data_IF_203264243501
#
_entry.id   IF_203264243501
#
_cell.length_a   1.000
_cell.length_b   1.000
_cell.length_c   1.000
_cell.angle_alpha   90.00
_cell.angle_beta   90.00
_cell.angle_gamma   90.00
#
_symmetry.space_group_name_H-M   'P 1'
#
loop_
_entity.id
_entity.type
_entity.pdbx_description
1 polymer ?
#
# COMPACT_ATOMS: atom_id res chain seq x y z
N UNK A 1 -4.33 20.34 19.75
CA UNK A 1 -4.68 18.75 19.97
C UNK A 1 -4.88 18.62 18.23
N UNK A 2 -3.58 17.99 17.62
CA UNK A 2 -3.59 18.04 16.09
C UNK A 2 -4.36 16.73 15.69
N UNK A 3 -5.19 17.10 14.25
CA UNK A 3 -5.66 16.04 13.60
C UNK A 3 -4.91 14.80 13.41
N UNK A 4 -3.12 14.27 14.07
CA UNK A 4 -3.14 13.09 14.42
C UNK A 4 -3.91 11.58 15.19
N UNK A 5 -5.17 12.22 16.16
CA UNK A 5 -5.21 11.21 17.13
C UNK A 5 -6.54 10.89 16.31
N UNK A 6 -7.14 11.32 15.28
CA UNK A 6 -8.96 10.93 14.86
C UNK A 6 -8.56 9.71 13.60
N UNK A 7 -7.88 10.21 12.94
CA UNK A 7 -7.54 8.70 11.68
C UNK A 7 -7.69 7.43 12.74
N UNK A 8 -8.25 7.01 13.56
CA UNK A 8 -9.31 5.85 14.10
C UNK A 8 -8.03 4.83 14.12
N UNK A 9 -7.35 4.29 14.74
CA UNK A 9 -7.33 2.69 15.10
C UNK A 9 -7.07 1.99 14.35
N UNK A 10 -8.51 1.79 13.62
CA UNK A 10 -8.93 1.00 12.27
C UNK A 10 -8.04 1.23 10.99
N UNK A 11 -7.84 2.48 10.86
CA UNK A 11 -6.82 3.12 9.60
C UNK A 11 -5.81 2.36 9.36
N UNK A 12 -4.78 2.54 10.47
CA UNK A 12 -3.52 1.44 10.70
C UNK A 12 -3.37 0.32 10.54
N UNK A 13 -4.68 -0.26 11.16
CA UNK A 13 -5.24 -1.62 11.27
C UNK A 13 -5.21 -2.20 9.75
N UNK A 14 -6.02 -1.22 8.87
CA UNK A 14 -6.74 -2.03 7.37
C UNK A 14 -5.21 -1.66 6.84
N UNK A 15 -4.15 -0.92 6.90
CA UNK A 15 -2.66 -0.63 6.39
C UNK A 15 -2.02 -2.16 6.34
N UNK A 16 -1.97 -2.48 7.72
CA UNK A 16 -1.04 -3.30 8.52
C UNK A 16 -1.68 -4.84 7.69
N UNK A 17 -2.53 -5.16 7.62
CA UNK A 17 -3.65 -6.18 7.43
C UNK A 17 -3.54 -6.26 5.86
N UNK A 18 -3.53 -5.50 5.08
CA UNK A 18 -3.15 -5.35 3.42
C UNK A 18 -1.60 -5.66 3.23
N UNK A 19 -0.71 -5.01 4.41
CA UNK A 19 0.67 -5.35 3.71
C UNK A 19 1.25 -6.83 4.82
N UNK A 20 0.11 -7.06 5.56
CA UNK A 20 0.52 -8.92 5.93
C UNK A 20 0.26 -9.58 5.06
N UNK A 21 -1.05 -9.39 4.77
CA UNK A 21 -1.70 -10.03 3.41
C UNK A 21 -0.93 -10.31 2.44
N UNK A 22 -0.09 -9.56 2.00
CA UNK A 22 0.56 -9.66 0.66
C UNK A 22 1.91 -9.90 0.63
N UNK A 23 2.45 -9.68 1.53
CA UNK A 23 3.76 -10.17 2.65
C UNK A 23 3.94 -11.81 2.48
N UNK A 24 2.69 -12.22 3.17
CA UNK A 24 2.24 -13.80 2.87
C UNK A 24 1.99 -14.34 1.65
N UNK A 25 1.16 -14.21 1.00
CA UNK A 25 1.28 -14.32 -0.51
C UNK A 25 2.06 -14.34 -1.42
N UNK A 26 3.27 -13.56 -1.05
CA UNK A 26 4.64 -13.47 -1.80
C UNK A 26 5.56 -14.27 -1.29
N UNK A 27 5.55 -14.65 0.61
CA UNK A 27 6.47 -15.64 1.05
C UNK A 27 5.94 -16.93 0.56
N UNK A 28 4.82 -17.04 -0.15
CA UNK A 28 3.89 -18.69 -0.60
C UNK A 28 4.67 -18.57 -1.80
N UNK A 29 4.44 -17.71 -2.34
CA UNK A 29 4.50 -17.62 -4.03
C UNK A 29 6.31 -17.85 -3.87
N UNK A 30 7.11 -17.69 -3.41
CA UNK A 30 8.75 -17.59 -3.17
C UNK A 30 8.97 -18.97 -2.43
N UNK A 31 8.81 -19.15 -0.94
CA UNK A 31 9.05 -20.38 -0.38
C UNK A 31 8.44 -21.63 -1.06
N UNK A 32 7.34 -21.94 -1.25
CA UNK A 32 6.80 -23.08 -1.63
C UNK A 32 6.12 -23.15 -3.26
N UNK A 33 7.04 -24.05 -3.94
CA UNK A 33 7.71 -24.52 -4.87
C UNK A 33 6.37 -25.28 -5.68
N UNK A 34 5.52 -25.86 -4.43
CA UNK A 34 4.33 -27.12 -4.89
C UNK A 34 3.14 -26.06 -4.76
N UNK A 35 3.34 -24.70 -4.70
CA UNK A 35 1.89 -23.74 -4.53
C UNK A 35 1.84 -23.65 -5.71
N UNK A 36 0.45 -23.70 -6.25
CA UNK A 36 0.06 -23.14 -7.60
C UNK A 36 0.76 -21.69 -8.29
N UNK A 37 0.42 -20.74 -6.87
CA UNK A 37 1.20 -19.67 -7.44
C UNK A 37 2.69 -19.39 -7.89
N UNK A 38 3.63 -20.35 -7.17
CA UNK A 38 4.78 -20.47 -7.48
C UNK A 38 4.77 -21.40 -8.63
N UNK A 39 3.87 -21.95 -9.48
CA UNK A 39 3.79 -23.04 -10.39
C UNK A 39 3.71 -21.73 -11.64
N UNK A 40 2.25 -21.05 -11.70
CA UNK A 40 2.14 -20.13 -12.72
C UNK A 40 2.67 -19.01 -12.86
N UNK A 41 3.50 -18.68 -11.75
CA UNK A 41 4.80 -17.37 -11.62
C UNK A 41 6.17 -17.93 -12.59
N UNK A 42 6.64 -19.22 -11.91
CA UNK A 42 7.50 -19.97 -12.78
C UNK A 42 6.96 -20.18 -14.48
N UNK A 43 5.60 -20.69 -15.02
CA UNK A 43 5.49 -21.20 -16.33
C UNK A 43 5.67 -19.72 -16.92
N UNK A 44 5.95 -18.26 -16.39
CA UNK A 44 6.12 -17.57 -17.18
C UNK A 44 7.40 -16.81 -17.30
N UNK A 45 8.33 -17.19 -16.38
CA UNK A 45 9.92 -17.57 -16.38
C UNK A 45 10.24 -16.21 -15.67
N UNK A 46 11.24 -15.24 -16.54
CA UNK A 46 11.86 -13.95 -15.95
C UNK A 46 10.83 -12.99 -15.61
N UNK A 47 10.27 -13.17 -16.63
CA UNK A 47 8.93 -11.37 -16.30
C UNK A 47 8.09 -11.57 -15.10
N UNK A 48 7.15 -12.96 -15.05
CA UNK A 48 6.46 -13.07 -13.84
C UNK A 48 7.33 -12.79 -12.31
N UNK A 49 8.83 -13.13 -12.48
CA UNK A 49 9.69 -13.18 -11.50
C UNK A 49 9.98 -11.36 -11.01
N UNK A 50 10.42 -10.87 -12.12
CA UNK A 50 10.16 -9.32 -12.00
C UNK A 50 9.34 -9.08 -11.36
N UNK A 51 8.21 -9.11 -11.57
CA UNK A 51 7.26 -8.42 -11.18
C UNK A 51 7.02 -8.33 -9.45
N UNK A 52 6.78 -10.00 -9.40
CA UNK A 52 7.39 -10.88 -7.93
C UNK A 52 8.05 -9.87 -7.21
N UNK A 53 9.69 -9.86 -7.49
CA UNK A 53 10.48 -8.79 -6.94
C UNK A 53 10.33 -7.51 -6.82
N UNK A 54 9.49 -6.97 -7.69
CA UNK A 54 8.92 -5.48 -7.24
C UNK A 54 7.97 -5.11 -6.60
N UNK A 55 6.91 -6.50 -6.61
CA UNK A 55 6.17 -6.49 -5.35
C UNK A 55 6.88 -6.15 -4.33
N UNK A 56 7.68 -7.41 -3.47
CA UNK A 56 8.76 -7.88 -2.76
C UNK A 56 9.24 -6.38 -2.30
N UNK A 57 9.93 -5.80 -2.81
CA UNK A 57 10.28 -4.19 -2.72
C UNK A 57 8.99 -3.22 -2.34
N UNK A 58 8.15 -2.83 -2.91
CA UNK A 58 7.35 -2.64 -2.60
C UNK A 58 6.38 -2.64 -1.39
N UNK A 59 6.02 -3.91 -0.68
CA UNK A 59 5.53 -4.42 0.27
C UNK A 59 6.31 -4.00 1.21
N UNK A 60 7.70 -4.28 1.39
CA UNK A 60 8.62 -3.76 2.54
C UNK A 60 8.85 -2.45 2.71
N UNK A 61 8.82 -1.36 1.56
CA UNK A 61 8.67 -0.11 1.33
C UNK A 61 7.17 0.44 2.65
N UNK A 62 6.57 -0.47 1.83
CA UNK A 62 5.18 -0.09 3.08
C UNK A 62 4.94 -0.72 4.30
N UNK A 63 5.75 -1.93 4.60
CA UNK A 63 5.80 -2.16 6.02
C UNK A 63 6.53 -1.52 6.99
N UNK A 64 7.76 -0.79 5.98
CA UNK A 64 8.56 0.23 6.69
C UNK A 64 7.67 1.36 7.16
N UNK A 65 7.07 2.20 6.46
CA UNK A 65 6.32 3.40 5.84
C UNK A 65 5.16 2.91 7.45
N UNK A 66 4.77 2.04 7.58
CA UNK A 66 3.55 1.68 8.60
C UNK A 66 4.66 1.42 9.84
N UNK A 67 5.71 1.09 9.80
CA UNK A 67 6.20 0.98 11.23
C UNK A 67 6.60 2.62 12.16
N UNK A 68 7.40 2.80 10.78
CA UNK A 68 7.72 4.21 11.24
C UNK A 68 6.91 5.35 11.62
N UNK A 69 5.56 5.19 10.99
CA UNK A 69 5.18 6.34 11.02
C UNK A 69 3.61 5.98 11.48
N UNK A 70 3.35 5.04 11.63
CA UNK A 70 1.30 4.51 12.75
C UNK A 70 2.33 3.91 13.98
N UNK A 71 3.51 2.88 13.98
CA UNK A 71 3.65 2.31 15.26
C UNK A 71 4.67 3.43 16.26
N UNK A 72 5.63 3.96 15.73
CA UNK A 72 6.14 4.98 16.41
C UNK A 72 6.49 6.13 15.94
N UNK A 73 5.45 7.03 15.98
CA UNK A 73 5.15 8.51 15.80
C UNK A 73 6.25 9.34 16.44
N UNK A 74 6.30 9.12 17.71
CA UNK A 74 6.87 10.26 18.76
C UNK A 74 8.59 9.69 18.51
N UNK A 75 9.04 8.73 17.91
CA UNK A 75 10.83 8.85 17.80
C UNK A 75 11.17 9.01 16.78
N UNK A 76 10.12 8.89 15.51
CA UNK A 76 11.11 8.79 14.26
C UNK A 76 10.11 9.50 13.20
N UNK A 77 10.15 10.58 13.01
CA UNK A 77 9.07 11.49 12.00
C UNK A 77 9.79 11.90 10.75
N UNK A 78 9.69 10.94 9.42
CA UNK A 78 9.65 11.12 8.52
C UNK A 78 8.83 12.04 7.20
N UNK A 79 9.06 13.12 7.90
CA UNK A 79 8.24 14.46 6.93
C UNK A 79 7.83 13.86 5.61
N UNK A 80 8.81 13.99 4.59
CA UNK A 80 8.65 13.65 3.15
C UNK A 80 7.82 12.10 2.90
N UNK A 81 8.00 11.68 3.69
CA UNK A 81 7.21 10.10 3.27
C UNK A 81 5.78 9.95 3.70
N UNK A 82 5.56 10.68 5.02
CA UNK A 82 4.25 10.81 5.55
C UNK A 82 3.14 11.87 4.64
N UNK A 83 4.02 12.59 3.75
CA UNK A 83 3.19 13.50 2.14
C UNK A 83 2.95 12.21 1.15
N UNK A 84 3.80 11.17 1.31
CA UNK A 84 3.96 10.84 -0.01
C UNK A 84 3.02 8.69 0.00
N UNK A 85 2.54 8.73 1.33
CA UNK A 85 2.09 7.42 1.62
C UNK A 85 1.72 7.08 0.41
N UNK A 86 0.78 8.06 -0.66
CA UNK A 86 -0.51 7.03 -0.96
C UNK A 86 0.27 6.52 -2.57
N UNK A 87 1.68 6.98 -2.80
CA UNK A 87 1.99 6.40 -3.98
C UNK A 87 2.48 5.38 -3.91
N UNK A 88 2.94 4.82 -2.58
CA UNK A 88 3.41 3.46 -1.69
C UNK A 88 2.35 2.11 -2.32
N UNK A 89 0.98 2.78 -1.68
CA UNK A 89 -0.12 1.94 -2.01
C UNK A 89 -0.58 2.09 -3.83
N UNK A 90 -0.39 3.27 -4.14
CA UNK A 90 -0.46 3.02 -5.12
C UNK A 90 0.45 1.92 -6.13
N UNK A 91 1.68 2.12 -6.11
CA UNK A 91 2.70 1.27 -6.71
C UNK A 91 2.12 -0.24 -6.15
N UNK A 92 1.64 -0.64 -4.88
CA UNK A 92 0.99 -1.82 -4.42
C UNK A 92 0.25 -2.36 -5.11
N UNK A 93 -0.94 -1.57 -5.58
CA UNK A 93 -2.15 -1.68 -6.50
C UNK A 93 -1.73 -1.75 -8.08
N UNK A 94 -1.07 -1.19 -8.36
CA UNK A 94 -0.39 -1.34 -10.06
C UNK A 94 0.24 -2.70 -10.16
N UNK A 95 1.27 -3.19 -9.14
CA UNK A 95 1.91 -4.16 -9.03
C UNK A 95 0.63 -5.55 -9.26
N UNK A 96 -0.02 -5.63 -8.42
CA UNK A 96 -1.09 -6.42 -7.53
C UNK A 96 -1.90 -7.02 -9.10
N UNK A 97 -2.05 -5.47 -9.58
CA UNK A 97 -3.08 -5.83 -10.92
C UNK A 97 -2.34 -6.39 -12.19
N UNK A 98 -0.88 -5.69 -11.89
CA UNK A 98 -0.05 -6.15 -13.24
C UNK A 98 0.15 -7.76 -13.37
N UNK A 99 0.39 -8.43 -11.62
CA UNK A 99 0.50 -9.91 -11.77
C UNK A 99 -0.64 -10.90 -12.19
N UNK A 100 -1.81 -10.11 -12.11
CA UNK A 100 -3.07 -10.74 -12.42
C UNK A 100 -2.88 -10.82 -13.75
N UNK A 101 -2.61 -9.94 -14.63
CA UNK A 101 -2.82 -9.69 -15.80
C UNK A 101 -1.73 -10.96 -16.50
N UNK A 102 -0.61 -10.54 -15.74
CA UNK A 102 0.18 -12.54 -15.85
C UNK A 102 0.31 -13.87 -15.35
N UNK A 103 -1.07 -13.69 -14.60
CA UNK A 103 -1.46 -14.63 -14.33
C UNK A 103 -2.83 -15.20 -15.51
N UNK A 104 -2.95 -14.34 -16.08
CA UNK A 104 -4.09 -14.36 -17.34
C UNK A 104 -3.74 -14.95 -18.45
N UNK A 105 -2.40 -14.35 -18.55
CA UNK A 105 -1.71 -14.93 -19.70
C UNK A 105 -1.00 -16.40 -19.81
N UNK A 106 -0.91 -16.82 -18.32
CA UNK A 106 -0.26 -18.00 -18.14
C UNK A 106 -0.95 -18.74 -17.88
N UNK A 107 -2.47 -19.05 -17.47
CA UNK A 107 -3.45 -19.85 -16.67
C UNK A 107 -4.75 -19.46 -17.19
N UNK A 108 -4.89 -18.37 -17.96
CA UNK A 108 -6.67 -17.90 -18.15
C UNK A 108 -6.91 -17.27 -17.23
N UNK A 109 -8.56 -16.92 -17.30
CA UNK A 109 -9.20 -16.72 -15.98
C UNK A 109 -9.97 -17.44 -14.79
N UNK A 110 -8.63 -17.64 -13.86
CA UNK A 110 -9.42 -18.37 -13.14
C UNK A 110 -9.59 -17.64 -11.56
N UNK A 111 -9.78 -18.36 -10.25
CA UNK A 111 -10.38 -17.68 -9.40
C UNK A 111 -9.32 -17.15 -8.13
N UNK A 112 -7.80 -17.87 -8.30
CA UNK A 112 -6.67 -17.53 -8.15
C UNK A 112 -6.60 -15.90 -8.47
N UNK A 113 -6.97 -15.46 -9.61
CA UNK A 113 -7.13 -13.64 -9.88
C UNK A 113 -7.72 -13.27 -8.80
N UNK A 114 -8.94 -13.76 -8.18
CA UNK A 114 -9.48 -12.79 -6.92
C UNK A 114 -8.19 -13.02 -5.75
N UNK A 115 -7.78 -13.75 -6.13
CA UNK A 115 -6.60 -13.91 -4.50
C UNK A 115 -5.72 -12.43 -4.72
N UNK A 116 -5.54 -11.90 -5.71
CA UNK A 116 -4.54 -10.71 -6.12
C UNK A 116 -5.18 -9.38 -6.71
N UNK A 117 -6.45 -9.93 -7.21
CA UNK A 117 -6.98 -8.66 -7.31
C UNK A 117 -7.92 -7.87 -6.21
N UNK A 118 -8.51 -8.94 -5.22
CA UNK A 118 -9.03 -8.14 -3.74
C UNK A 118 -7.98 -7.10 -3.12
N UNK A 119 -6.71 -7.43 -3.12
CA UNK A 119 -6.01 -6.97 -2.29
C UNK A 119 -5.23 -5.55 -3.49
N UNK A 120 -5.87 -5.82 -4.04
CA UNK A 120 -4.99 -4.91 -5.42
C UNK A 120 -6.07 -3.93 -5.41
N UNK A 121 -7.47 -3.99 -5.13
CA UNK A 121 -8.43 -2.59 -4.91
C UNK A 121 -8.46 -2.09 -3.25
N UNK A 122 -8.19 -3.07 -2.40
CA UNK A 122 -7.77 -2.85 -1.09
C UNK A 122 -6.80 -1.51 -1.07
N UNK A 123 -5.67 -1.80 -1.87
CA UNK A 123 -4.44 -1.24 -2.14
C UNK A 123 -4.77 0.31 -2.80
N UNK A 124 -5.59 0.23 -3.75
CA UNK A 124 -5.96 1.57 -4.56
C UNK A 124 -7.12 2.39 -3.46
N UNK A 125 -8.16 1.76 -2.99
CA UNK A 125 -8.86 2.16 -1.83
C UNK A 125 -7.79 3.10 -0.84
N UNK A 126 -7.00 2.16 -0.33
CA UNK A 126 -5.90 2.83 0.65
C UNK A 126 -5.39 4.07 -0.08
N UNK A 127 -4.80 4.15 -1.32
CA UNK A 127 -4.29 4.95 -1.95
C UNK A 127 -5.52 6.26 -1.97
N UNK A 128 -6.22 6.22 -2.37
CA UNK A 128 -7.33 7.55 -2.49
C UNK A 128 -7.42 7.99 -1.05
N UNK A 129 -7.82 6.80 -0.42
CA UNK A 129 -7.83 7.47 1.07
C UNK A 129 -6.37 8.38 1.71
N UNK A 130 -5.86 8.01 1.44
CA UNK A 130 -4.39 8.88 1.88
C UNK A 130 -4.68 9.90 0.82
N UNK A 131 -4.36 10.06 -0.14
CA UNK A 131 -4.64 11.03 -1.24
C UNK A 131 -5.67 12.51 -0.35
N UNK A 132 -7.31 12.23 -0.03
CA UNK A 132 -7.71 12.66 0.26
C UNK A 132 -7.87 13.14 1.65
N UNK A 133 -6.77 12.70 2.62
CA UNK A 133 -6.64 13.12 4.17
C UNK A 133 -5.21 14.20 3.70
N UNK A 134 -5.07 13.55 2.93
CA UNK A 134 -3.80 15.04 2.77
C UNK A 134 -4.36 16.21 2.47
N UNK A 135 -5.19 16.35 1.65
CA UNK A 135 -6.17 16.88 0.66
C UNK A 135 -6.49 17.91 1.97
N UNK A 136 -7.48 17.64 2.84
CA UNK A 136 -8.49 17.67 3.95
C UNK A 136 -7.23 18.36 4.60
N UNK A 137 -6.11 18.02 5.19
CA UNK A 137 -5.54 18.62 6.13
C UNK A 137 -4.07 19.58 5.58
N UNK A 138 -4.24 19.74 3.80
CA UNK A 138 -3.36 21.10 3.83
C UNK A 138 -4.75 22.12 3.65
N UNK A 139 -6.10 22.16 3.16
CA UNK A 139 -6.87 23.18 3.77
C UNK A 139 -7.06 23.58 5.01
N UNK A 140 -7.74 22.89 5.91
CA UNK A 140 -7.58 22.72 7.69
C UNK A 140 -6.40 24.16 7.86
N UNK A 141 -5.05 24.16 7.52
CA UNK A 141 -3.66 24.47 7.81
C UNK A 141 -4.28 25.60 6.96
N UNK A 142 -4.25 25.87 5.86
CA UNK A 142 -4.55 26.92 4.78
C UNK A 142 -5.45 28.08 5.59
N UNK A 143 -6.10 27.60 5.97
CA UNK A 143 -7.55 28.51 6.85
C UNK A 143 -7.58 28.96 8.40
N UNK A 144 -6.63 27.85 8.65
CA UNK A 144 -6.04 28.33 10.23
C UNK A 144 -5.22 29.84 10.07
N UNK A 145 -4.35 29.73 8.95
CA UNK A 145 -3.01 30.65 8.72
C UNK A 145 -3.92 31.82 8.23
N UNK A 146 -5.09 31.77 7.49
CA UNK A 146 -5.83 32.77 6.93
C UNK A 146 -6.72 33.17 7.69
N UNK A 147 -7.13 33.08 8.84
CA UNK A 147 -7.94 33.12 9.99
C UNK A 147 -6.71 34.10 11.15
N UNK A 148 -5.70 33.56 11.10
CA UNK A 148 -4.71 34.02 12.37
C UNK A 148 -4.06 35.24 11.85
N UNK A 149 -4.34 35.45 10.03
CA UNK A 149 -3.71 36.84 9.36
C UNK A 149 -4.56 37.73 9.68
N UNK A 150 -5.93 37.23 10.01
CA UNK A 150 -6.89 37.89 10.18
C UNK A 150 -7.26 39.08 11.22
N UNK A 151 -6.63 37.96 12.45
CA UNK A 151 -6.53 38.75 13.90
C UNK A 151 -6.08 39.59 14.35
N UNK A 152 -4.57 39.67 12.71
CA UNK A 152 -3.24 40.54 13.57
C UNK A 152 -3.44 41.85 13.14
N UNK A 153 -4.56 41.98 12.33
CA UNK A 153 -4.95 43.87 11.56
C UNK A 153 -6.24 44.34 12.30
#
# INVERSE_FOLDING_TARGET
>A
MSWSSLLHPRYWHARMQLVTLVASMLAVTVGEPASILHQIIGSTGRHGWFWVGLLIVVTALAAVDILINDVLPDRISLGPLKNRRYLVYMALSMGLISLCAVIVIANGTTSVLLVWLVPGFGAAHLAITDFYLRHQGRLIQSNEEKANAVEVH
#
